data_IF_253209993873
#
_entry.id   IF_253209993873
#
_cell.length_a   1.000
_cell.length_b   1.000
_cell.length_c   1.000
_cell.angle_alpha   90.00
_cell.angle_beta   90.00
_cell.angle_gamma   90.00
#
_symmetry.space_group_name_H-M   'P 1'
#
loop_
_entity.id
_entity.type
_entity.pdbx_description
1 polymer ?
#
# COMPACT_ATOMS: atom_id res chain seq x y z
N UNK A 1 -15.55 29.09 24.08
CA UNK A 1 -14.94 27.33 24.01
C UNK A 1 -14.07 27.89 22.55
N UNK A 2 -12.39 27.77 22.93
CA UNK A 2 -11.28 27.79 22.09
C UNK A 2 -11.45 26.87 21.05
N UNK A 3 -11.30 27.10 19.94
CA UNK A 3 -10.76 26.49 19.12
C UNK A 3 -9.77 25.49 18.99
N UNK A 4 -10.41 24.15 19.06
CA UNK A 4 -9.31 22.75 18.76
C UNK A 4 -8.26 23.11 17.63
N UNK A 5 -6.93 23.49 17.79
CA UNK A 5 -6.61 23.57 16.27
C UNK A 5 -5.87 22.02 16.29
N UNK A 6 -5.94 21.59 14.78
CA UNK A 6 -5.45 19.80 14.78
C UNK A 6 -3.81 20.47 15.36
N UNK A 7 -3.31 19.31 16.08
CA UNK A 7 -2.08 19.09 15.92
C UNK A 7 -1.38 18.71 15.23
N UNK A 8 -0.34 19.11 14.42
CA UNK A 8 0.24 18.23 13.10
C UNK A 8 1.19 17.19 13.84
N UNK A 9 1.17 16.12 13.77
CA UNK A 9 1.41 14.80 14.76
C UNK A 9 3.16 15.02 13.72
N UNK A 10 4.05 14.82 15.15
CA UNK A 10 5.05 15.29 14.76
C UNK A 10 5.82 13.88 14.06
N UNK A 11 5.82 13.83 12.91
CA UNK A 11 6.70 12.44 11.70
C UNK A 11 7.82 13.24 11.57
N UNK A 12 8.52 13.17 12.59
CA UNK A 12 10.14 13.13 12.03
C UNK A 12 10.92 11.95 12.06
N UNK A 13 10.35 11.15 12.35
CA UNK A 13 10.79 9.69 13.30
C UNK A 13 10.34 8.87 12.63
N UNK A 14 9.69 8.85 11.64
CA UNK A 14 8.84 7.94 10.27
C UNK A 14 9.81 7.59 9.10
N UNK A 15 10.78 6.54 9.28
CA UNK A 15 11.63 6.70 7.87
C UNK A 15 10.60 6.07 6.73
N UNK A 16 9.60 4.78 7.10
CA UNK A 16 8.96 4.63 5.85
C UNK A 16 7.83 5.42 5.48
N UNK A 17 7.64 7.07 5.93
CA UNK A 17 6.93 7.91 5.59
C UNK A 17 7.50 8.77 4.69
N UNK A 18 8.61 8.41 4.64
CA UNK A 18 9.70 8.94 3.26
C UNK A 18 9.40 8.15 1.77
N UNK A 19 9.19 7.06 2.24
CA UNK A 19 8.48 6.56 0.80
C UNK A 19 6.94 6.68 0.26
N UNK A 20 6.03 7.95 1.11
CA UNK A 20 5.07 8.34 0.78
C UNK A 20 5.10 9.48 0.09
N UNK A 21 4.87 9.71 -0.91
CA UNK A 21 4.91 10.59 -2.20
C UNK A 21 4.03 11.89 -1.64
N UNK A 22 4.63 12.63 -0.13
CA UNK A 22 4.31 13.51 0.56
C UNK A 22 5.81 14.54 0.15
N UNK A 23 5.38 15.65 0.32
CA UNK A 23 6.54 17.03 0.39
C UNK A 23 7.47 16.18 2.07
N UNK A 24 8.14 16.88 2.76
CA UNK A 24 9.04 17.33 3.83
C UNK A 24 7.77 17.44 4.72
N UNK A 25 7.22 18.36 4.18
CA UNK A 25 6.12 19.13 5.08
C UNK A 25 4.80 18.43 5.12
N UNK A 26 4.87 17.42 4.73
CA UNK A 26 3.76 16.13 4.67
C UNK A 26 2.26 16.82 4.85
N UNK A 27 2.11 18.17 3.84
CA UNK A 27 0.85 18.44 4.46
C UNK A 27 0.28 18.92 2.49
N UNK A 28 0.95 18.87 2.02
CA UNK A 28 0.89 18.72 0.13
C UNK A 28 1.01 17.23 -0.33
N UNK A 29 -0.32 17.06 -1.14
CA UNK A 29 -0.31 15.97 -1.44
C UNK A 29 -0.23 16.30 -3.21
N UNK A 30 0.82 16.20 -3.57
CA UNK A 30 1.19 16.76 -4.95
C UNK A 30 0.51 16.09 -6.40
N UNK A 31 -0.13 16.65 -7.02
CA UNK A 31 -1.33 15.76 -7.97
C UNK A 31 -0.21 15.40 -8.93
N UNK A 32 -0.37 14.37 -9.96
CA UNK A 32 0.34 13.60 -10.58
C UNK A 32 1.02 14.39 -12.01
N UNK A 33 0.69 15.44 -12.19
CA UNK A 33 0.64 16.61 -13.09
C UNK A 33 1.79 17.05 -12.71
N UNK A 34 2.00 17.97 -10.99
CA UNK A 34 2.96 18.31 -10.56
C UNK A 34 4.31 17.66 -9.94
N UNK A 35 4.20 16.41 -10.16
CA UNK A 35 4.91 15.51 -10.18
C UNK A 35 6.44 15.64 -11.34
N UNK A 36 7.44 16.46 -10.71
CA UNK A 36 8.45 16.93 -11.86
C UNK A 36 9.90 15.95 -11.06
N UNK A 37 9.59 14.72 -11.71
CA UNK A 37 10.06 13.02 -11.68
C UNK A 37 12.21 14.19 -12.04
N UNK A 38 12.80 14.09 -11.15
CA UNK A 38 13.83 14.23 -11.60
C UNK A 38 14.80 13.09 -11.67
N UNK A 39 15.67 12.92 -12.71
CA UNK A 39 16.81 12.37 -13.13
C UNK A 39 17.57 11.61 -11.43
N UNK A 40 17.97 12.26 -10.53
CA UNK A 40 18.34 11.89 -9.46
C UNK A 40 17.37 11.70 -8.59
N UNK A 41 15.66 11.64 -8.92
CA UNK A 41 14.97 10.70 -7.42
C UNK A 41 15.06 8.75 -8.32
N UNK A 42 15.39 8.79 -9.61
CA UNK A 42 15.88 7.27 -10.27
C UNK A 42 16.96 7.36 -9.91
N UNK A 43 18.06 8.11 -9.08
CA UNK A 43 19.71 8.15 -8.95
C UNK A 43 19.70 6.13 -8.69
N UNK A 44 20.77 5.69 -10.30
CA UNK A 44 20.98 4.24 -9.99
C UNK A 44 21.12 3.96 -8.69
N UNK A 45 20.31 2.81 -8.41
CA UNK A 45 20.47 1.97 -7.20
C UNK A 45 22.00 1.29 -7.49
N UNK A 46 23.04 2.07 -6.71
CA UNK A 46 24.40 1.52 -6.49
C UNK A 46 24.20 0.64 -5.57
N UNK A 47 23.77 -0.76 -5.15
CA UNK A 47 23.25 -1.58 -4.84
C UNK A 47 23.14 -3.31 -5.15
N UNK A 48 24.35 -3.87 -4.92
CA UNK A 48 24.15 -5.59 -5.74
C UNK A 48 22.40 -5.62 -6.39
N UNK A 49 22.72 -5.43 -7.72
CA UNK A 49 22.14 -6.18 -8.95
C UNK A 49 20.52 -6.87 -8.28
N UNK A 50 21.19 -7.64 -7.33
CA UNK A 50 20.21 -9.02 -6.72
C UNK A 50 19.21 -8.19 -5.74
N UNK A 51 19.89 -7.82 -4.58
CA UNK A 51 19.15 -6.67 -3.70
C UNK A 51 17.73 -6.25 -4.41
N UNK A 52 18.62 -5.38 -5.92
CA UNK A 52 16.74 -4.68 -6.56
C UNK A 52 16.18 -5.24 -6.61
N UNK A 53 16.39 -6.08 -7.54
CA UNK A 53 15.62 -7.01 -8.25
C UNK A 53 14.65 -7.82 -7.09
N UNK A 54 15.08 -8.40 -5.91
CA UNK A 54 14.77 -8.91 -5.17
C UNK A 54 13.53 -8.12 -4.32
N UNK A 55 13.72 -6.71 -4.37
CA UNK A 55 13.12 -5.44 -3.80
C UNK A 55 11.75 -4.89 -4.77
N UNK A 56 12.16 -5.30 -5.79
CA UNK A 56 11.19 -5.24 -7.12
C UNK A 56 9.92 -6.44 -7.29
N UNK A 57 10.64 -7.91 -6.96
CA UNK A 57 10.16 -8.79 -7.06
C UNK A 57 8.86 -8.64 -5.58
N UNK A 58 9.75 -8.80 -4.86
CA UNK A 58 9.29 -9.06 -3.27
C UNK A 58 8.08 -7.44 -3.07
N UNK A 59 8.17 -6.67 -3.91
CA UNK A 59 6.93 -5.48 -3.86
C UNK A 59 5.70 -5.71 -4.77
N UNK A 60 5.95 -6.59 -6.22
CA UNK A 60 5.37 -7.35 -6.64
C UNK A 60 4.14 -8.53 -6.13
N UNK A 61 4.82 -9.08 -6.21
CA UNK A 61 4.15 -10.31 -4.84
C UNK A 61 3.60 -9.81 -3.53
N UNK A 62 4.10 -9.14 -2.71
CA UNK A 62 3.40 -8.22 -1.78
C UNK A 62 2.02 -7.95 -1.75
N UNK A 63 2.23 -6.80 -3.59
CA UNK A 63 0.79 -6.32 -3.76
C UNK A 63 -0.05 -7.16 -3.84
N UNK A 64 0.42 -8.65 -4.79
CA UNK A 64 -0.86 -9.89 -5.12
C UNK A 64 -1.08 -10.44 -3.61
N UNK A 65 0.17 -10.86 -2.59
CA UNK A 65 -0.28 -11.43 -1.30
C UNK A 65 -1.38 -10.40 -0.76
N UNK A 66 -0.90 -8.90 -0.59
CA UNK A 66 -1.71 -8.15 0.01
C UNK A 66 -3.09 -8.25 0.14
N UNK A 67 -3.23 -7.94 -1.54
CA UNK A 67 -4.70 -8.19 -2.31
C UNK A 67 -5.52 -9.51 -1.90
N UNK A 68 -5.06 -10.36 -1.72
CA UNK A 68 -5.58 -11.63 -1.81
C UNK A 68 -5.65 -12.30 0.02
N UNK A 69 -5.17 -11.66 0.37
CA UNK A 69 -5.41 -11.68 1.87
C UNK A 69 -6.79 -10.86 2.46
N UNK A 70 -6.20 -9.43 1.76
CA UNK A 70 -7.02 -8.54 2.16
C UNK A 70 -8.63 -8.64 1.55
N UNK A 71 -8.96 -9.37 0.80
CA UNK A 71 -10.07 -9.26 0.00
C UNK A 71 -10.95 -10.03 0.50
N UNK A 72 -10.31 -11.06 1.56
CA UNK A 72 -11.20 -12.10 2.89
C UNK A 72 -11.96 -11.00 3.95
N UNK A 73 -11.67 -9.85 4.27
CA UNK A 73 -12.16 -8.67 5.02
C UNK A 73 -12.50 -7.27 4.05
N UNK A 74 -12.56 -7.50 2.70
CA UNK A 74 -13.22 -6.21 2.53
C UNK A 74 -14.81 -5.99 2.67
N UNK A 75 -14.68 -4.99 3.09
CA UNK A 75 -15.83 -3.90 3.61
C UNK A 75 -16.68 -4.50 4.91
N UNK A 76 -15.42 -5.39 5.70
CA UNK A 76 -15.57 -5.66 7.09
C UNK A 76 -15.31 -4.47 7.80
N UNK A 77 -16.24 -4.45 9.27
CA UNK A 77 -16.11 -3.38 10.43
C UNK A 77 -14.36 -3.60 11.25
N UNK A 78 -13.52 -2.79 11.24
CA UNK A 78 -12.85 -2.88 12.37
C UNK A 78 -12.77 -4.28 13.32
N UNK A 79 -13.80 -4.16 13.89
CA UNK A 79 -14.29 -5.07 15.15
C UNK A 79 -14.66 -6.31 14.81
N UNK A 80 -15.00 -7.05 13.57
CA UNK A 80 -14.52 -8.53 12.77
C UNK A 80 -13.37 -8.73 12.98
N UNK A 81 -12.67 -7.95 12.21
CA UNK A 81 -10.97 -8.26 12.07
C UNK A 81 -9.96 -8.67 14.30
N UNK A 82 -10.61 -8.19 14.59
CA UNK A 82 -10.14 -8.31 16.12
C UNK A 82 -10.87 -9.52 16.61
N UNK A 83 -11.99 -10.26 16.33
CA UNK A 83 -12.77 -11.53 16.57
C UNK A 83 -12.65 -12.97 15.76
N UNK A 84 -12.20 -11.92 14.14
CA UNK A 84 -11.68 -13.00 13.35
C UNK A 84 -10.50 -12.75 12.41
N UNK A 85 -9.09 -12.83 13.21
CA UNK A 85 -7.81 -12.15 12.57
C UNK A 85 -7.59 -13.08 11.01
N UNK A 86 -6.99 -12.51 10.54
CA UNK A 86 -6.80 -13.26 9.00
C UNK A 86 -4.88 -13.71 8.98
N UNK A 87 -4.57 -15.05 9.20
CA UNK A 87 -3.74 -15.26 9.73
C UNK A 87 -3.25 -16.04 8.34
N UNK A 88 -4.17 -16.58 7.68
CA UNK A 88 -3.54 -17.37 6.47
C UNK A 88 -4.57 -17.22 5.02
N UNK A 89 -3.90 -17.10 3.71
CA UNK A 89 -4.36 -16.97 2.14
C UNK A 89 -5.35 -18.28 2.48
N UNK A 90 -7.19 -17.75 2.72
CA UNK A 90 -8.10 -18.66 2.64
C UNK A 90 -9.09 -18.71 1.99
N UNK A 91 -9.26 -17.63 1.33
CA UNK A 91 -10.25 -17.04 0.24
C UNK A 91 -11.78 -16.64 0.70
N UNK A 92 -12.32 -16.76 -0.27
CA UNK A 92 -13.70 -16.00 0.11
C UNK A 92 -13.71 -14.85 0.12
N UNK A 93 -14.39 -14.25 0.68
CA UNK A 93 -14.97 -12.77 0.94
C UNK A 93 -15.88 -12.43 0.14
N UNK A 94 -15.87 -11.23 0.57
CA UNK A 94 -17.57 -10.58 -0.55
C UNK A 94 -17.84 -11.15 -2.14
N UNK A 95 -16.06 -10.93 -2.85
CA UNK A 95 -16.39 -11.93 -3.94
C UNK A 95 -16.72 -13.82 -4.10
N UNK A 96 -16.44 -14.39 -3.32
CA UNK A 96 -16.49 -15.78 -2.85
C UNK A 96 -15.28 -16.42 -3.56
N UNK A 97 -13.91 -15.65 -3.55
CA UNK A 97 -12.71 -16.37 -4.52
C UNK A 97 -12.23 -17.35 -3.47
N UNK A 98 -11.45 -17.82 -4.43
CA UNK A 98 -10.76 -19.30 -3.90
C UNK A 98 -9.53 -18.79 -3.26
N UNK A 99 -9.15 -19.50 -2.23
CA UNK A 99 -7.34 -19.66 -1.75
C UNK A 99 -6.48 -19.05 -2.85
N UNK A 100 -6.08 -17.64 -2.23
CA UNK A 100 -4.91 -17.15 -3.60
C UNK A 100 -5.15 -16.26 -4.35
N UNK A 101 -6.44 -16.08 -4.81
CA UNK A 101 -7.20 -15.51 -6.15
C UNK A 101 -7.27 -14.25 -5.39
N UNK A 102 -6.79 -13.62 -6.35
CA UNK A 102 -6.52 -12.11 -6.95
C UNK A 102 -7.78 -11.10 -7.04
N UNK A 103 -8.29 -10.51 -6.98
CA UNK A 103 -9.32 -9.87 -7.44
C UNK A 103 -9.11 -9.43 -9.25
N UNK A 104 -9.67 -10.20 -10.16
CA UNK A 104 -9.44 -9.62 -11.41
C UNK A 104 -10.66 -9.24 -11.85
N UNK A 105 -10.02 -8.17 -12.88
CA UNK A 105 -11.53 -7.58 -13.92
C UNK A 105 -11.71 -8.51 -14.59
N UNK A 106 -12.95 -9.09 -14.32
CA UNK A 106 -13.73 -10.18 -15.38
C UNK A 106 -13.80 -9.10 -16.38
N UNK A 107 -12.98 -9.49 -17.99
CA UNK A 107 -13.10 -8.70 -18.94
C UNK A 107 -14.18 -9.91 -19.58
N UNK A 108 -15.36 -10.10 -19.28
CA UNK A 108 -16.17 -10.68 -20.34
C UNK A 108 -16.20 -10.54 -21.72
N UNK A 109 -16.08 -11.75 -22.99
CA UNK A 109 -15.10 -11.32 -24.29
C UNK A 109 -15.85 -10.51 -25.10
N UNK A 110 -15.43 -9.40 -25.25
CA UNK A 110 -15.51 -8.78 -26.90
C UNK A 110 -14.98 -9.38 -28.06
#
# INVERSE_FOLDING_TARGET
MEPITPSTPDNKDKPWLKCQFHDADQTSIKKPDEFEISPEDFAPLEKNSRDIVDRIQGSMFGLTVGDAVGARVEFRPNRYLVDNPVTDLIGGGTWGLQRGQVRKRIVEGV
#
